data_IF_012307349977
#
_entry.id   IF_012307349977
#
_cell.length_a   1.000
_cell.length_b   1.000
_cell.length_c   1.000
_cell.angle_alpha   90.00
_cell.angle_beta   90.00
_cell.angle_gamma   90.00
#
_symmetry.space_group_name_H-M   'P 1'
#
loop_
_entity.id
_entity.type
_entity.pdbx_description
1 polymer ?
#
# COMPACT_ATOMS: atom_id res chain seq x y z
N UNK A 1 14.82 10.76 8.11
CA UNK A 1 14.68 11.49 7.35
C UNK A 1 13.10 12.57 8.10
N UNK A 2 13.06 13.51 9.21
CA UNK A 2 12.06 14.73 9.01
C UNK A 2 13.04 15.76 9.48
N UNK A 3 13.95 16.30 8.70
CA UNK A 3 15.45 17.15 9.89
C UNK A 3 14.80 18.87 8.61
N UNK A 4 14.05 18.79 7.78
CA UNK A 4 14.04 20.40 7.55
C UNK A 4 12.37 20.09 7.16
N UNK A 5 11.27 20.06 6.93
CA UNK A 5 10.20 19.96 6.77
C UNK A 5 9.13 21.01 7.47
N UNK A 6 8.01 21.81 6.78
CA UNK A 6 7.46 23.50 7.65
C UNK A 6 6.39 22.01 7.60
N UNK A 7 6.21 21.33 9.00
CA UNK A 7 5.13 20.81 9.19
C UNK A 7 3.78 21.51 9.13
N UNK A 8 3.33 22.61 9.13
CA UNK A 8 2.42 23.60 8.70
C UNK A 8 1.35 23.25 7.57
N UNK A 9 1.98 22.38 6.51
CA UNK A 9 1.24 22.40 5.49
C UNK A 9 0.93 20.45 5.03
N UNK A 10 0.80 20.26 6.66
CA UNK A 10 0.66 18.36 6.27
C UNK A 10 1.65 17.88 6.15
N UNK A 11 1.78 16.61 6.31
CA UNK A 11 2.76 15.44 6.12
C UNK A 11 2.44 14.23 5.10
N UNK A 12 2.83 13.51 4.70
CA UNK A 12 2.25 11.68 4.45
C UNK A 12 2.84 11.12 5.35
N UNK A 13 1.95 9.69 5.27
CA UNK A 13 2.32 8.68 5.79
C UNK A 13 2.88 7.76 4.67
N UNK A 14 4.22 7.40 5.01
CA UNK A 14 3.92 6.18 3.62
C UNK A 14 4.32 5.07 4.12
N UNK A 15 3.32 4.00 3.86
CA UNK A 15 3.24 2.72 4.36
C UNK A 15 3.30 2.54 5.55
N UNK A 16 2.09 3.45 6.49
CA UNK A 16 1.60 3.65 7.62
C UNK A 16 0.18 3.81 7.72
N UNK A 17 -0.87 3.28 8.43
CA UNK A 17 -0.75 2.15 9.02
C UNK A 17 -0.66 0.83 8.02
N UNK A 18 -0.20 -0.52 8.64
CA UNK A 18 -0.01 -1.50 7.99
C UNK A 18 -0.86 -2.62 8.66
N UNK A 19 -1.40 -2.44 9.87
CA UNK A 19 -2.20 -3.52 10.49
C UNK A 19 -3.38 -2.71 10.79
N UNK A 20 -4.63 -3.69 11.29
CA UNK A 20 -5.88 -2.96 12.10
C UNK A 20 -6.13 -1.92 13.60
N UNK A 21 -5.00 -2.69 13.74
CA UNK A 21 -4.75 -2.50 14.59
C UNK A 21 -3.78 -0.79 15.07
N UNK A 22 -2.68 -0.98 14.05
CA UNK A 22 -2.21 0.18 13.89
C UNK A 22 -3.56 1.40 13.60
N UNK A 23 -4.26 1.19 12.30
CA UNK A 23 -5.46 2.15 12.21
C UNK A 23 -6.14 2.43 13.11
N UNK A 24 -6.44 1.27 14.13
CA UNK A 24 -7.10 1.95 15.11
C UNK A 24 -6.89 2.67 16.29
N UNK A 25 -5.51 2.63 16.60
CA UNK A 25 -4.80 3.54 17.62
C UNK A 25 -4.52 4.48 17.20
N UNK A 26 -3.91 5.19 15.12
CA UNK A 26 -4.12 6.37 14.88
C UNK A 26 -5.66 7.14 14.92
N UNK A 27 -6.47 6.74 14.54
CA UNK A 27 -7.97 7.13 14.42
C UNK A 27 -8.29 7.49 16.02
N UNK A 28 -7.51 6.61 16.89
CA UNK A 28 -7.98 7.17 18.17
C UNK A 28 -7.07 7.80 18.92
N UNK A 29 -5.85 8.30 18.61
CA UNK A 29 -4.77 9.28 19.43
C UNK A 29 -4.27 10.20 18.57
N UNK A 30 -4.59 10.08 17.41
CA UNK A 30 -4.22 11.54 16.35
C UNK A 30 -5.56 11.82 15.70
N UNK A 31 -6.44 10.67 15.35
CA UNK A 31 -7.79 11.10 14.37
C UNK A 31 -7.44 10.50 12.59
N UNK A 32 -8.48 11.31 12.37
CA UNK A 32 -8.52 10.56 10.88
C UNK A 32 -7.84 11.81 10.08
N UNK A 33 -7.48 11.53 8.30
CA UNK A 33 -6.62 12.06 7.60
C UNK A 33 -7.89 12.65 6.52
N UNK A 34 -7.02 13.14 5.89
CA UNK A 34 -8.13 14.47 4.48
C UNK A 34 -7.87 13.50 3.42
N UNK A 35 -6.85 12.02 3.04
CA UNK A 35 -7.07 11.87 2.35
C UNK A 35 -5.97 10.37 2.25
N UNK A 36 -6.71 9.07 1.76
CA UNK A 36 -5.84 7.96 2.35
C UNK A 36 -5.59 7.86 0.40
N UNK A 37 -4.52 7.69 -0.06
CA UNK A 37 -4.29 6.71 -1.68
C UNK A 37 -3.75 5.50 -1.40
N UNK A 38 -4.38 4.62 -1.77
CA UNK A 38 -4.05 2.78 -1.76
C UNK A 38 -3.84 2.76 -2.80
N UNK A 39 -2.93 2.24 -3.17
CA UNK A 39 -1.93 1.79 -4.20
C UNK A 39 -2.27 0.39 -4.49
N UNK A 40 -3.24 0.25 -5.53
CA UNK A 40 -3.90 -1.14 -5.46
C UNK A 40 -2.86 -1.72 -6.86
N UNK A 41 -2.54 -3.14 -6.54
CA UNK A 41 -1.95 -4.12 -8.08
C UNK A 41 -2.83 -5.52 -7.47
N UNK A 42 -2.77 -6.04 -8.82
CA UNK A 42 -3.31 -7.62 -8.49
C UNK A 42 -1.65 -8.64 -8.34
N UNK A 43 -2.18 -9.59 -7.59
CA UNK A 43 -1.21 -10.25 -6.59
C UNK A 43 0.17 -11.20 -7.60
N UNK A 44 -0.06 -11.22 -8.90
CA UNK A 44 -0.12 -11.98 -9.87
C UNK A 44 1.65 -10.63 -10.39
N UNK A 45 0.76 -9.56 -10.26
CA UNK A 45 1.71 -8.10 -10.95
C UNK A 45 2.77 -8.10 -9.64
N UNK A 46 2.24 -8.54 -8.86
CA UNK A 46 3.54 -7.81 -6.93
C UNK A 46 4.18 -9.04 -7.11
N UNK A 47 3.98 -10.21 -7.28
CA UNK A 47 4.89 -11.34 -7.53
C UNK A 47 6.05 -11.37 -8.46
N UNK A 48 5.25 -11.24 -9.68
CA UNK A 48 6.24 -10.50 -10.78
C UNK A 48 7.21 -9.26 -10.69
N UNK A 49 6.50 -8.30 -10.10
CA UNK A 49 7.59 -7.31 -9.80
C UNK A 49 8.75 -7.65 -9.09
N UNK A 50 8.13 -8.65 -8.07
CA UNK A 50 9.66 -8.58 -7.10
C UNK A 50 10.58 -9.81 -7.39
N UNK A 51 9.94 -11.08 -8.17
CA UNK A 51 10.50 -11.88 -9.08
C UNK A 51 11.73 -10.95 -10.45
N UNK A 52 11.41 -9.65 -10.99
CA UNK A 52 12.02 -8.95 -11.48
C UNK A 52 13.04 -8.15 -11.12
N UNK A 53 12.79 -8.15 -9.01
CA UNK A 53 13.94 -7.35 -8.64
C UNK A 53 15.07 -8.13 -7.81
N UNK A 54 14.78 -9.52 -7.58
CA UNK A 54 15.66 -10.04 -6.56
C UNK A 54 15.87 -11.14 -7.64
N UNK A 55 17.08 -11.77 -7.82
CA UNK A 55 18.10 -12.52 -8.00
C UNK A 55 17.49 -13.83 -7.56
N UNK A 56 16.35 -14.78 -8.41
CA UNK A 56 16.01 -15.86 -8.43
C UNK A 56 15.72 -17.01 -6.88
N UNK A 57 16.18 -16.36 -5.86
CA UNK A 57 16.08 -17.27 -4.69
C UNK A 57 14.71 -16.34 -3.67
N UNK A 58 13.57 -16.73 -4.60
CA UNK A 58 12.31 -16.66 -3.77
C UNK A 58 11.29 -17.47 -3.53
N UNK A 59 11.07 -18.23 -2.69
CA UNK A 59 9.86 -19.29 -2.15
C UNK A 59 8.71 -18.27 -3.01
N UNK A 60 7.86 -18.77 -3.60
CA UNK A 60 7.18 -18.01 -4.49
C UNK A 60 5.76 -18.43 -3.48
N UNK A 61 5.50 -19.28 -2.57
CA UNK A 61 4.74 -19.59 -1.51
C UNK A 61 4.28 -18.75 -0.84
N UNK A 62 5.33 -18.77 0.25
CA UNK A 62 5.59 -17.44 1.39
C UNK A 62 5.12 -16.34 1.02
N UNK A 63 5.58 -16.14 -0.92
CA UNK A 63 5.17 -14.64 -0.80
C UNK A 63 4.16 -14.27 -0.94
N UNK A 64 3.46 -15.47 -1.31
CA UNK A 64 2.05 -15.54 -1.49
C UNK A 64 1.31 -15.38 -0.58
N UNK A 65 1.24 -16.14 0.48
CA UNK A 65 1.07 -15.86 2.23
C UNK A 65 1.11 -14.53 2.30
N UNK A 66 2.44 -13.99 2.15
CA UNK A 66 2.85 -12.42 2.76
C UNK A 66 1.76 -11.73 2.48
N UNK A 67 1.62 -11.40 1.00
CA UNK A 67 0.66 -10.88 0.28
C UNK A 67 -0.72 -10.73 0.36
N UNK A 68 -1.43 -11.81 0.26
CA UNK A 68 -2.59 -12.27 1.34
C UNK A 68 -2.65 -11.70 2.53
N UNK A 69 -1.76 -11.95 3.14
CA UNK A 69 -1.70 -11.45 4.65
C UNK A 69 -1.70 -9.45 4.85
N UNK A 70 -1.24 -9.64 4.32
CA UNK A 70 -0.49 -7.80 4.33
C UNK A 70 -2.08 -7.25 3.54
N UNK A 71 -2.47 -8.13 2.24
CA UNK A 71 -3.87 -7.66 1.60
C UNK A 71 -5.06 -7.38 2.77
N UNK A 72 -5.31 -8.54 3.83
CA UNK A 72 -6.42 -8.63 4.55
C UNK A 72 -6.15 -7.50 5.51
N UNK A 73 -5.13 -7.27 6.26
CA UNK A 73 -4.90 -6.77 7.00
C UNK A 73 -4.91 -4.98 7.04
N UNK A 74 -4.18 -4.56 5.33
CA UNK A 74 -4.80 -3.07 5.27
C UNK A 74 -6.08 -3.16 4.58
N UNK A 75 -7.19 -4.13 4.20
CA UNK A 75 -8.41 -3.50 4.04
C UNK A 75 -9.77 -3.19 5.00
N UNK A 76 -8.72 -4.31 6.11
CA UNK A 76 -9.39 -3.74 8.27
C UNK A 76 -8.89 -2.95 8.08
N UNK A 77 -7.58 -2.26 7.98
CA UNK A 77 -7.12 -1.33 8.21
C UNK A 77 -7.79 0.34 7.67
N UNK A 78 -8.27 0.26 6.56
CA UNK A 78 -8.61 1.26 5.63
C UNK A 78 -10.17 1.56 6.61
N UNK A 79 -11.04 0.15 6.62
CA UNK A 79 -12.15 0.05 7.24
C UNK A 79 -11.94 1.36 8.34
N UNK A 80 -11.15 1.40 8.97
CA UNK A 80 -11.29 2.39 10.64
C UNK A 80 -11.31 3.80 9.97
N UNK A 81 -11.09 4.17 8.94
CA UNK A 81 -11.14 5.99 8.77
C UNK A 81 -12.39 6.23 7.95
N UNK A 82 -12.92 7.22 8.21
CA UNK A 82 -14.32 7.99 7.86
C UNK A 82 -13.93 8.60 6.67
N UNK A 83 -12.68 8.82 6.58
CA UNK A 83 -12.44 9.57 5.54
C UNK A 83 -12.61 8.80 3.90
N UNK A 84 -11.58 10.14 2.84
CA UNK A 84 -11.85 9.48 1.06
C UNK A 84 -10.49 8.51 1.04
N UNK A 85 -11.35 7.48 0.45
CA UNK A 85 -10.31 5.84 0.20
C UNK A 85 -9.96 6.25 -1.54
N UNK A 86 -8.92 6.89 -2.15
CA UNK A 86 -8.97 6.83 -3.33
C UNK A 86 -8.18 5.42 -3.91
N UNK A 87 -8.69 4.75 -4.49
CA UNK A 87 -7.89 3.35 -5.07
C UNK A 87 -7.15 4.26 -6.31
N UNK A 88 -5.89 3.66 -6.20
CA UNK A 88 -5.32 3.68 -8.03
C UNK A 88 -4.65 2.33 -8.05
N UNK A 89 -4.97 1.92 -8.98
CA UNK A 89 -4.92 0.62 -9.18
C UNK A 89 -3.66 0.45 -10.84
N UNK A 90 -2.60 -0.27 -10.93
CA UNK A 90 -2.24 -0.32 -12.13
C UNK A 90 -3.02 -1.10 -13.05
N UNK A 91 -2.96 -0.39 -13.97
CA UNK A 91 -3.81 -0.88 -15.19
C UNK A 91 -2.54 -1.49 -16.36
N UNK A 92 -2.63 -3.23 -16.27
CA UNK A 92 -1.49 -3.64 -17.27
C UNK A 92 -1.67 -3.45 -18.73
N UNK A 93 -2.49 -2.26 -19.12
CA UNK A 93 -2.68 -2.30 -20.38
C UNK A 93 -2.15 -1.60 -20.79
N UNK A 94 -1.11 -0.87 -20.96
CA UNK A 94 -0.15 0.19 -21.30
C UNK A 94 1.31 -0.32 -21.43
N UNK A 95 1.82 -1.59 -21.41
CA UNK A 95 3.03 -2.07 -21.94
C UNK A 95 2.93 -2.78 -23.20
N UNK A 96 1.80 -3.21 -23.35
CA UNK A 96 1.67 -3.84 -25.02
C UNK A 96 1.08 -2.78 -26.32
N UNK A 97 0.95 -1.72 -26.14
CA UNK A 97 0.35 -0.89 -27.20
C UNK A 97 1.60 -0.24 -27.96
N UNK A 98 2.75 -0.34 -27.46
CA UNK A 98 4.42 0.21 -27.99
C UNK A 98 5.06 -1.08 -28.68
N UNK A 99 4.41 -1.97 -28.75
CA UNK A 99 5.30 -2.78 -29.32
C UNK A 99 5.11 -3.84 -30.82
N UNK A 100 4.34 -2.63 -31.41
CA UNK A 100 3.98 -2.95 -33.12
C UNK A 100 4.13 -2.09 -33.80
#
# INVERSE_FOLDING_TARGET
>A
MLSKTDLRNGFLLNGFPRTAKQASIFVKEIGDVDVILYLYAEMQTMISRIKKKVEENLNVDILTQNIRTYTVEIKKALSKFGTKIEKVCDTVQNYMTHML
#
